data_IF_964028619020
#
_entry.id   IF_964028619020
#
_cell.length_a   1.000
_cell.length_b   1.000
_cell.length_c   1.000
_cell.angle_alpha   90.00
_cell.angle_beta   90.00
_cell.angle_gamma   90.00
#
_symmetry.space_group_name_H-M   'P 1'
#
loop_
_entity.id
_entity.type
_entity.pdbx_description
1 polymer ?
#
# COMPACT_ATOMS: atom_id res chain seq x y z
N UNK A 1 -54.41 -40.01 -21.84
CA UNK A 1 -53.56 -38.99 -20.58
C UNK A 1 -52.36 -39.11 -21.06
N UNK A 2 -51.95 -37.98 -21.34
CA UNK A 2 -50.62 -37.82 -21.81
C UNK A 2 -49.64 -37.03 -20.85
N UNK A 3 -49.02 -37.76 -20.27
CA UNK A 3 -48.08 -37.15 -18.99
C UNK A 3 -46.38 -36.27 -20.00
N UNK A 4 -46.39 -34.89 -19.80
CA UNK A 4 -45.54 -34.36 -19.87
C UNK A 4 -44.31 -34.66 -18.95
N UNK A 5 -43.02 -35.10 -19.44
CA UNK A 5 -41.52 -34.83 -18.47
C UNK A 5 -41.42 -33.83 -19.02
N UNK A 6 -41.36 -32.78 -18.05
CA UNK A 6 -40.35 -31.76 -17.69
C UNK A 6 -38.99 -31.64 -17.50
N UNK A 7 -38.29 -31.65 -18.46
CA UNK A 7 -36.88 -31.30 -18.10
C UNK A 7 -36.28 -30.39 -17.78
N UNK A 8 -35.89 -30.34 -16.59
CA UNK A 8 -35.19 -29.35 -15.49
C UNK A 8 -33.89 -29.42 -15.97
N UNK A 9 -33.13 -28.57 -17.00
CA UNK A 9 -31.65 -28.24 -16.85
C UNK A 9 -30.87 -27.25 -15.93
N UNK A 10 -30.59 -27.91 -14.91
CA UNK A 10 -30.17 -27.31 -13.75
C UNK A 10 -28.64 -26.47 -14.50
N UNK A 11 -28.59 -25.72 -14.81
CA UNK A 11 -27.75 -24.57 -15.25
C UNK A 11 -26.36 -24.38 -14.16
N UNK A 12 -25.09 -24.94 -14.07
CA UNK A 12 -24.43 -24.56 -13.02
C UNK A 12 -23.23 -23.40 -13.67
N UNK A 13 -23.78 -22.00 -12.63
CA UNK A 13 -22.94 -21.03 -13.02
C UNK A 13 -21.96 -21.02 -12.47
N UNK A 14 -20.54 -21.56 -12.87
CA UNK A 14 -19.24 -21.51 -12.21
C UNK A 14 -18.65 -20.16 -12.27
N UNK A 15 -19.17 -19.46 -11.12
CA UNK A 15 -18.81 -18.33 -10.87
C UNK A 15 -17.17 -18.68 -10.61
N UNK A 16 -16.36 -18.01 -11.79
CA UNK A 16 -14.59 -17.80 -11.63
C UNK A 16 -14.46 -16.43 -10.94
N UNK A 17 -14.53 -16.64 -9.95
CA UNK A 17 -13.70 -15.25 -8.88
C UNK A 17 -12.32 -15.22 -9.74
N UNK A 18 -12.21 -14.15 -10.42
CA UNK A 18 -10.75 -13.83 -10.68
C UNK A 18 -10.05 -12.75 -9.95
N UNK A 19 -9.33 -13.59 -8.92
CA UNK A 19 -8.43 -13.05 -8.35
C UNK A 19 -7.71 -11.78 -9.35
N UNK A 20 -8.46 -10.52 -9.00
CA UNK A 20 -7.63 -9.05 -8.88
C UNK A 20 -6.40 -9.05 -8.86
N UNK A 21 -5.42 -9.56 -9.59
CA UNK A 21 -4.02 -9.37 -9.48
C UNK A 21 -3.81 -7.82 -9.35
N UNK A 22 -3.41 -7.05 -8.12
CA UNK A 22 -3.54 -5.62 -8.29
C UNK A 22 -2.09 -5.50 -8.88
N UNK A 23 -2.72 -4.73 -10.09
CA UNK A 23 -1.61 -4.62 -11.00
C UNK A 23 -0.50 -3.28 -10.08
N UNK A 24 0.85 -4.36 -10.64
CA UNK A 24 1.81 -2.82 -10.32
C UNK A 24 2.10 -2.00 -11.20
N UNK A 25 1.62 -1.07 -9.90
CA UNK A 25 1.43 0.66 -11.00
C UNK A 25 3.00 1.21 -11.78
N UNK A 26 2.37 1.98 -12.63
CA UNK A 26 3.58 2.24 -13.15
C UNK A 26 3.83 3.95 -12.18
N UNK A 27 5.72 3.69 -12.04
CA UNK A 27 6.29 4.63 -11.85
C UNK A 27 6.75 6.28 -12.53
N UNK A 28 6.74 6.87 -11.62
CA UNK A 28 6.96 8.62 -11.98
C UNK A 28 8.19 8.56 -10.97
N UNK A 29 9.62 9.08 -11.79
CA UNK A 29 10.47 9.83 -11.55
C UNK A 29 10.47 11.60 -11.41
N UNK A 30 10.70 11.67 -10.12
CA UNK A 30 10.49 13.37 -10.32
C UNK A 30 11.93 14.01 -9.76
N UNK A 31 12.94 13.60 -9.81
CA UNK A 31 14.16 13.43 -9.34
C UNK A 31 13.98 13.92 -7.90
N UNK A 32 13.36 13.18 -7.03
CA UNK A 32 13.74 13.11 -5.37
C UNK A 32 14.34 11.66 -5.02
N UNK A 33 14.21 11.66 -3.51
CA UNK A 33 14.66 10.43 -3.14
C UNK A 33 13.77 9.09 -3.12
N UNK A 34 13.08 9.31 -3.84
CA UNK A 34 12.06 7.83 -4.38
C UNK A 34 11.40 8.25 -5.99
N UNK A 35 10.69 7.30 -6.34
CA UNK A 35 9.86 7.30 -7.33
C UNK A 35 8.47 7.22 -6.99
N UNK A 36 7.24 7.76 -7.11
CA UNK A 36 5.99 7.83 -6.69
C UNK A 36 5.27 6.83 -8.13
N UNK A 37 4.06 5.81 -6.94
CA UNK A 37 3.22 5.56 -8.37
C UNK A 37 2.34 6.63 -9.22
N UNK A 38 2.15 5.90 -10.53
CA UNK A 38 1.44 7.51 -11.01
C UNK A 38 -0.01 7.58 -10.81
N UNK A 39 -0.87 6.28 -9.98
CA UNK A 39 -1.87 6.49 -9.26
C UNK A 39 -2.20 6.40 -8.02
N UNK A 40 -3.20 6.45 -7.32
CA UNK A 40 -3.45 6.11 -5.88
C UNK A 40 -3.61 4.28 -6.56
N UNK A 41 -3.20 4.07 -5.14
CA UNK A 41 -3.17 2.40 -4.55
C UNK A 41 -5.13 2.07 -5.18
N UNK A 42 -5.29 1.03 -5.69
CA UNK A 42 -6.63 0.62 -6.28
C UNK A 42 -7.73 1.48 -7.15
N UNK A 43 -6.45 2.75 -7.72
CA UNK A 43 -6.97 3.46 -9.22
C UNK A 43 -6.36 2.85 -9.91
N UNK A 44 -7.33 3.36 -11.47
CA UNK A 44 -6.69 2.85 -12.69
C UNK A 44 -6.21 4.13 -13.77
N UNK A 45 -6.78 5.29 -13.34
CA UNK A 45 -6.12 6.48 -13.90
C UNK A 45 -5.36 7.72 -12.93
N UNK A 46 -4.47 8.30 -12.91
CA UNK A 46 -3.85 9.54 -11.79
C UNK A 46 -5.03 10.04 -11.34
N UNK A 47 -6.33 10.77 -12.08
CA UNK A 47 -7.30 11.22 -11.38
C UNK A 47 -7.94 10.58 -10.59
N UNK A 48 -8.25 9.52 -10.31
CA UNK A 48 -8.81 8.53 -10.27
C UNK A 48 -8.92 8.57 -8.03
N UNK A 49 -9.81 8.55 -7.12
CA UNK A 49 -9.45 8.71 -5.96
C UNK A 49 -8.46 7.28 -5.40
N UNK A 50 -8.98 6.12 -5.76
CA UNK A 50 -8.79 4.63 -5.67
C UNK A 50 -9.42 4.29 -4.02
N UNK A 51 -8.50 3.42 -3.21
CA UNK A 51 -9.23 3.05 -2.06
C UNK A 51 -8.62 4.60 -0.63
N UNK A 52 -9.86 4.51 0.41
CA UNK A 52 -9.52 5.12 1.49
C UNK A 52 -9.13 3.77 2.45
N UNK A 53 -8.24 3.95 2.90
CA UNK A 53 -7.62 3.02 4.22
C UNK A 53 -7.31 3.53 5.35
N UNK A 54 -7.44 2.82 6.39
CA UNK A 54 -6.78 3.07 8.39
C UNK A 54 -5.60 2.55 7.51
N UNK A 55 -5.04 3.47 9.05
CA UNK A 55 -3.07 3.62 9.16
C UNK A 55 -3.16 2.57 9.76
N UNK A 56 -2.22 1.76 9.29
CA UNK A 56 -1.79 0.32 9.96
C UNK A 56 -2.63 -0.86 9.49
N UNK A 57 -3.57 -0.82 8.35
CA UNK A 57 -4.89 -1.78 8.33
C UNK A 57 -3.97 -2.39 7.21
N UNK A 58 -3.01 -3.93 7.28
CA UNK A 58 -2.53 -4.85 6.11
C UNK A 58 -3.42 -5.27 5.19
N UNK A 59 -5.13 -5.81 6.03
CA UNK A 59 -6.17 -5.82 5.04
C UNK A 59 -6.45 -5.42 4.04
N UNK A 60 -6.35 -3.73 4.70
CA UNK A 60 -7.62 -2.95 3.77
C UNK A 60 -9.03 -2.41 4.11
N UNK A 61 -9.80 -3.91 4.66
CA UNK A 61 -10.69 -3.62 4.97
C UNK A 61 -11.46 -3.20 6.13
N UNK A 62 -10.66 -2.66 7.27
CA UNK A 62 -11.41 -1.87 8.35
C UNK A 62 -11.69 -0.78 8.28
N UNK A 63 -12.72 -0.31 8.64
CA UNK A 63 -13.88 0.98 8.15
C UNK A 63 -13.96 1.77 9.21
N UNK A 64 -13.70 1.36 10.37
CA UNK A 64 -14.04 2.06 11.45
C UNK A 64 -13.20 1.49 12.87
N UNK A 65 -13.39 2.86 13.81
CA UNK A 65 -12.38 2.27 15.31
C UNK A 65 -12.98 1.21 15.83
N UNK A 66 -14.16 0.61 15.86
CA UNK A 66 -14.43 -0.57 16.80
C UNK A 66 -13.44 -2.19 16.09
N UNK A 67 -13.48 -1.75 14.60
CA UNK A 67 -12.39 -2.59 13.96
C UNK A 67 -11.17 -2.89 14.44
N UNK A 68 -10.62 -1.60 14.14
CA UNK A 68 -9.28 -1.54 14.23
C UNK A 68 -8.88 -1.66 15.87
N UNK A 69 -9.76 -1.48 17.03
CA UNK A 69 -9.52 -1.80 18.13
C UNK A 69 -9.45 -3.54 18.17
N UNK A 70 -10.61 -3.99 17.61
CA UNK A 70 -10.53 -5.61 17.99
C UNK A 70 -9.17 -6.22 17.10
N UNK A 71 -8.68 -5.59 15.86
CA UNK A 71 -7.46 -6.13 15.33
C UNK A 71 -5.84 -6.37 15.99
N UNK A 72 -6.20 -5.26 16.79
CA UNK A 72 -4.97 -4.63 16.60
C UNK A 72 -4.45 -3.82 17.90
N UNK A 73 -5.36 -3.86 18.93
CA UNK A 73 -4.91 -3.43 20.40
C UNK A 73 -4.50 -2.15 20.49
N UNK A 74 -4.30 -1.44 19.74
CA UNK A 74 -3.27 -0.20 19.36
C UNK A 74 -4.17 0.97 19.68
N UNK A 75 -5.63 0.79 19.27
CA UNK A 75 -6.25 1.65 19.78
C UNK A 75 -7.57 2.05 21.13
N UNK A 76 -7.76 0.56 21.60
CA UNK A 76 -8.14 0.17 22.97
C UNK A 76 -6.74 0.46 24.13
N UNK A 77 -5.95 0.50 23.92
CA UNK A 77 -5.24 1.07 24.83
C UNK A 77 -4.80 2.81 24.44
N UNK A 78 -5.54 3.24 24.67
CA UNK A 78 -5.28 4.99 24.80
C UNK A 78 -4.71 5.21 26.38
N UNK A 79 -4.48 4.35 26.90
CA UNK A 79 -3.75 4.44 28.22
C UNK A 79 -2.81 3.36 29.03
N UNK A 80 -2.73 2.49 28.22
CA UNK A 80 -1.21 1.00 28.46
C UNK A 80 -1.18 0.30 27.50
N UNK A 81 -1.18 0.49 26.48
CA UNK A 81 -0.99 -0.71 25.34
C UNK A 81 0.04 -0.37 24.68
N UNK A 82 0.61 -1.58 24.26
CA UNK A 82 1.99 -1.72 23.36
C UNK A 82 2.04 -0.54 22.59
N UNK A 83 3.29 0.28 22.48
CA UNK A 83 3.87 1.51 21.62
C UNK A 83 3.83 0.78 20.34
N UNK A 84 2.99 1.57 19.52
CA UNK A 84 2.83 1.16 17.92
C UNK A 84 4.21 1.54 17.44
N UNK A 85 4.94 1.23 16.27
CA UNK A 85 6.26 1.45 15.48
C UNK A 85 5.96 2.70 14.93
N UNK A 86 7.19 3.51 15.06
CA UNK A 86 7.12 4.89 14.51
C UNK A 86 6.76 5.17 13.38
N UNK A 87 7.68 4.21 12.27
CA UNK A 87 7.45 3.88 10.89
C UNK A 87 7.28 2.65 10.43
N UNK A 88 5.74 2.75 9.51
CA UNK A 88 5.73 0.87 8.90
C UNK A 88 5.74 1.17 7.66
N UNK A 89 6.35 1.86 6.99
CA UNK A 89 6.81 1.67 5.73
C UNK A 89 7.65 0.86 5.08
N UNK A 90 7.35 -0.44 4.33
CA UNK A 90 7.76 -1.37 3.77
C UNK A 90 7.92 -2.35 5.38
N UNK A 91 6.50 -2.27 5.95
CA UNK A 91 6.81 -3.45 6.86
C UNK A 91 5.49 -4.12 6.56
N UNK A 92 4.97 -5.38 7.33
CA UNK A 92 4.05 -6.33 7.11
C UNK A 92 2.40 -5.09 7.64
N UNK A 93 2.81 -3.67 8.30
CA UNK A 93 1.76 -3.51 8.67
C UNK A 93 1.73 -2.26 7.26
N UNK A 94 2.26 -2.87 6.34
CA UNK A 94 2.09 -1.51 5.23
C UNK A 94 1.27 -1.91 4.10
N UNK A 95 -0.09 -1.69 4.03
CA UNK A 95 -0.73 -2.57 3.53
C UNK A 95 -0.25 -2.40 1.38
N UNK A 96 0.64 -1.35 1.01
CA UNK A 96 1.04 -0.91 -0.14
C UNK A 96 2.12 -2.04 0.22
N UNK A 97 3.31 -2.82 0.62
CA UNK A 97 3.93 -3.56 0.77
C UNK A 97 3.32 -4.98 1.35
N UNK A 98 2.19 -5.09 1.13
CA UNK A 98 1.67 -6.27 1.66
C UNK A 98 0.87 -6.76 0.02
N UNK A 99 0.48 -6.00 -0.40
CA UNK A 99 -0.23 -5.96 -1.63
C UNK A 99 0.04 -5.95 -2.83
N UNK A 100 1.49 -4.88 -3.16
CA UNK A 100 1.83 -4.68 -4.35
C UNK A 100 3.37 -5.78 -4.04
N UNK A 101 4.10 -5.76 -3.10
CA UNK A 101 5.61 -6.21 -2.79
C UNK A 101 6.10 -5.03 -4.16
N UNK A 102 7.85 -6.32 -4.84
CA UNK A 102 8.26 -5.26 -5.82
C UNK A 102 8.84 -3.82 -4.94
N UNK A 103 9.11 -3.69 -3.63
CA UNK A 103 9.81 -2.67 -3.05
C UNK A 103 8.72 -1.24 -2.49
N UNK A 104 7.54 -1.37 -3.46
CA UNK A 104 6.29 -0.36 -3.15
C UNK A 104 5.92 -1.01 -1.85
N UNK A 105 6.03 1.17 -1.36
CA UNK A 105 5.59 0.73 0.35
C UNK A 105 4.26 2.32 0.41
N UNK A 106 4.29 2.75 1.92
CA UNK A 106 3.81 3.83 2.18
C UNK A 106 5.51 4.97 2.08
N UNK A 107 4.67 6.06 1.75
CA UNK A 107 5.93 7.02 2.03
C UNK A 107 5.97 7.23 3.61
N UNK A 108 7.27 7.95 3.44
CA UNK A 108 7.42 8.33 4.84
C UNK A 108 6.89 10.12 5.17
N UNK A 109 6.71 10.45 6.47
CA UNK A 109 6.91 11.98 6.43
C UNK A 109 8.16 12.70 5.41
N UNK A 110 8.96 12.46 5.37
CA UNK A 110 10.10 12.64 5.39
C UNK A 110 10.06 13.19 3.12
N UNK A 111 10.00 11.81 2.67
CA UNK A 111 9.77 11.95 1.09
C UNK A 111 8.37 12.37 0.66
N UNK A 112 7.32 12.74 2.03
CA UNK A 112 5.89 13.55 1.71
C UNK A 112 6.51 15.46 1.22
N UNK A 113 7.19 16.10 2.33
CA UNK A 113 7.81 16.71 2.76
C UNK A 113 8.63 17.14 1.53
N UNK A 114 9.36 16.11 1.02
CA UNK A 114 10.27 16.70 -0.33
C UNK A 114 9.59 16.77 -1.17
N UNK A 115 8.20 16.01 -1.84
CA UNK A 115 7.09 16.07 -2.98
C UNK A 115 6.39 17.95 -2.55
N UNK A 116 6.03 17.62 -1.38
CA UNK A 116 5.44 19.16 -1.10
C UNK A 116 6.10 20.14 -1.26
N UNK A 117 7.86 20.39 -1.02
CA UNK A 117 8.67 21.44 -1.62
C UNK A 117 8.86 21.52 -3.22
N UNK A 118 8.11 20.12 -4.02
CA UNK A 118 7.84 20.74 -5.41
C UNK A 118 7.43 21.92 -5.67
N UNK A 119 7.52 22.80 -7.05
CA UNK A 119 6.47 23.27 -8.00
C UNK A 119 5.10 22.76 -8.04
N UNK A 120 4.32 23.53 -7.60
CA UNK A 120 2.74 22.47 -7.14
C UNK A 120 1.69 24.01 -7.65
N UNK A 121 0.55 23.04 -8.49
CA UNK A 121 -0.76 23.96 -8.70
C UNK A 121 -1.99 22.85 -8.42
N UNK A 122 -2.97 24.22 -8.02
CA UNK A 122 -4.18 23.19 -7.42
C UNK A 122 -4.78 23.63 -8.83
N UNK A 123 -5.10 22.45 -9.57
CA UNK A 123 -5.82 22.28 -10.99
C UNK A 123 -6.95 20.84 -11.16
N UNK A 124 -7.47 20.92 -12.39
CA UNK A 124 -8.13 19.91 -12.44
C UNK A 124 -7.74 18.93 -13.85
N UNK A 125 -7.55 17.94 -13.41
CA UNK A 125 -7.28 16.77 -14.27
C UNK A 125 -8.49 16.07 -14.56
N UNK A 126 -9.04 15.83 -16.45
CA UNK A 126 -10.09 15.53 -16.21
C UNK A 126 -11.21 15.41 -15.48
N UNK A 127 -11.49 16.80 -15.10
CA UNK A 127 -12.76 17.17 -13.86
C UNK A 127 -12.59 17.08 -13.00
N UNK A 128 -11.29 15.89 -12.27
CA UNK A 128 -10.94 16.10 -10.72
C UNK A 128 -9.87 17.20 -10.76
N UNK A 129 -10.60 17.87 -9.35
CA UNK A 129 -9.39 18.88 -8.82
C UNK A 129 -8.09 18.00 -7.92
N UNK A 130 -7.18 18.92 -7.72
CA UNK A 130 -5.95 17.81 -7.16
C UNK A 130 -5.31 19.07 -7.44
N UNK A 131 -4.00 18.54 -6.81
CA UNK A 131 -2.90 19.38 -7.26
C UNK A 131 -1.46 18.23 -7.91
N UNK A 132 -1.32 18.97 -8.76
CA UNK A 132 -0.17 18.85 -9.68
C UNK A 132 1.24 19.39 -9.17
N UNK A 133 1.63 18.37 -8.99
CA UNK A 133 3.36 18.93 -8.65
C UNK A 133 4.41 18.43 -9.82
N UNK A 134 5.28 19.21 -9.80
CA UNK A 134 6.12 19.42 -10.96
C UNK A 134 7.64 19.22 -10.16
N UNK A 135 8.05 17.93 -10.64
CA UNK A 135 9.72 17.14 -10.22
C UNK A 135 10.89 18.29 -10.55
N UNK A 136 12.05 18.29 -10.02
CA UNK A 136 12.88 19.10 -10.80
C UNK A 136 13.62 18.49 -11.83
N UNK A 137 13.09 17.28 -12.43
CA UNK A 137 13.32 16.46 -13.70
C UNK A 137 12.50 17.35 -15.01
N UNK A 138 11.32 17.91 -14.36
CA UNK A 138 9.91 18.75 -15.02
C UNK A 138 9.53 17.52 -15.52
N UNK A 139 9.27 15.95 -14.60
CA UNK A 139 7.93 15.31 -15.14
C UNK A 139 7.22 15.75 -13.86
N UNK A 140 5.86 15.18 -13.95
CA UNK A 140 5.07 15.73 -13.31
C UNK A 140 4.03 14.57 -12.66
N UNK A 141 3.24 14.74 -11.54
CA UNK A 141 2.49 13.68 -10.55
C UNK A 141 1.12 14.38 -9.79
N UNK A 142 0.27 13.99 -10.62
CA UNK A 142 -0.95 14.76 -10.13
C UNK A 142 -1.62 13.54 -8.72
N UNK A 143 -1.99 14.68 -8.03
CA UNK A 143 -3.02 14.13 -6.41
C UNK A 143 -4.17 14.64 -6.19
N UNK A 144 -5.16 13.53 -6.40
CA UNK A 144 -6.43 14.23 -6.73
C UNK A 144 -7.22 14.33 -5.38
N UNK A 145 -8.31 15.30 -4.97
CA UNK A 145 -8.69 15.49 -4.15
C UNK A 145 -10.06 14.02 -3.30
N UNK A 146 -9.41 13.10 -3.12
CA UNK A 146 -10.15 12.11 -3.01
C UNK A 146 -11.01 11.97 -1.70
N UNK A 147 -11.12 12.86 -0.61
CA UNK A 147 -11.93 13.09 -0.14
C UNK A 147 -11.30 12.51 1.44
N UNK A 148 -12.00 12.03 2.55
CA UNK A 148 -11.76 11.25 3.60
C UNK A 148 -13.21 10.10 3.55
N UNK A 149 -12.97 8.98 3.93
CA UNK A 149 -13.78 8.41 4.64
C UNK A 149 -14.16 7.93 6.23
N UNK A 150 -14.77 8.07 6.37
CA UNK A 150 -15.47 7.78 7.73
C UNK A 150 -16.21 6.81 8.19
N UNK A 151 -16.26 5.15 8.59
CA UNK A 151 -17.00 4.36 8.29
C UNK A 151 -17.39 3.85 7.07
N UNK A 152 -18.46 3.80 6.55
CA UNK A 152 -18.57 3.36 5.08
C UNK A 152 -18.94 4.70 4.30
N UNK A 153 -18.75 5.80 4.74
CA UNK A 153 -19.06 7.34 3.97
C UNK A 153 -17.64 7.76 3.99
N UNK A 154 -17.58 8.02 2.22
CA UNK A 154 -16.71 9.34 1.59
C UNK A 154 -17.31 10.84 1.74
N UNK A 155 -16.78 11.45 2.43
CA UNK A 155 -16.79 12.82 2.45
C UNK A 155 -15.82 13.75 1.79
N UNK A 156 -16.13 15.26 1.29
CA UNK A 156 -15.30 16.37 0.61
C UNK A 156 -14.33 15.58 -0.75
N UNK A 157 -14.87 14.62 -1.37
CA UNK A 157 -14.48 13.97 -2.40
C UNK A 157 -14.86 15.19 -3.29
N UNK A 158 -13.90 15.22 -4.07
CA UNK A 158 -13.67 16.34 -5.20
C UNK A 158 -12.53 18.13 -4.92
N UNK A 159 -13.20 18.09 -3.31
CA UNK A 159 -13.16 19.25 -2.58
C UNK A 159 -11.85 19.28 -1.63
N UNK A 160 -11.04 18.33 -0.69
CA UNK A 160 -9.69 17.92 -0.30
C UNK A 160 -9.75 16.73 -0.53
N UNK A 161 -8.16 16.39 -0.31
CA UNK A 161 -7.33 14.76 0.01
C UNK A 161 -6.77 14.49 0.76
N UNK A 162 -6.74 13.38 1.51
CA UNK A 162 -5.89 12.85 2.52
C UNK A 162 -4.99 11.80 1.47
N UNK A 163 -3.93 11.58 1.86
CA UNK A 163 -2.86 10.90 1.91
C UNK A 163 -1.98 10.26 3.16
N UNK A 164 -2.00 9.03 3.45
CA UNK A 164 -1.48 8.51 4.73
C UNK A 164 0.31 8.65 4.33
N UNK A 165 1.23 8.94 5.44
CA UNK A 165 2.41 8.50 5.44
C UNK A 165 2.58 6.89 5.72
N UNK A 166 3.68 6.36 6.26
CA UNK A 166 4.12 5.39 7.07
C UNK A 166 4.17 5.29 8.84
N UNK A 167 3.79 7.33 8.79
CA UNK A 167 4.88 7.77 9.93
C UNK A 167 4.23 8.07 10.73
N UNK A 168 4.47 7.39 11.84
CA UNK A 168 3.44 7.97 13.23
C UNK A 168 3.38 8.92 13.60
N UNK A 169 2.54 9.72 14.67
CA UNK A 169 1.91 11.04 14.90
C UNK A 169 3.03 11.41 15.79
N UNK A 170 3.89 12.66 16.38
CA UNK A 170 5.03 13.03 17.33
C UNK A 170 4.29 13.76 18.35
N UNK A 171 3.04 14.16 18.76
CA UNK A 171 2.61 14.92 19.79
C UNK A 171 2.49 14.09 21.21
N UNK A 172 3.26 13.81 21.87
CA UNK A 172 3.19 13.24 23.07
C UNK A 172 1.76 12.54 23.54
N UNK A 173 0.78 13.11 23.27
CA UNK A 173 -0.69 13.07 24.17
C UNK A 173 -1.37 12.33 23.33
N UNK A 174 -1.22 12.15 22.12
CA UNK A 174 -2.14 11.75 21.44
C UNK A 174 -1.26 10.62 19.69
N UNK A 175 0.25 10.76 20.37
CA UNK A 175 1.04 9.51 19.53
C UNK A 175 0.09 8.33 18.95
N UNK A 176 -0.07 7.47 19.95
CA UNK A 176 -0.83 6.42 20.01
C UNK A 176 -1.72 6.28 18.50
N UNK A 177 -2.42 7.30 18.89
CA UNK A 177 -4.05 7.41 18.01
C UNK A 177 -3.75 7.79 16.50
N UNK A 178 -2.55 8.59 16.27
CA UNK A 178 -2.04 9.20 15.07
C UNK A 178 -1.42 9.06 14.63
N UNK A 179 -1.28 9.14 12.92
CA UNK A 179 -0.27 8.85 12.23
C UNK A 179 -0.54 10.45 11.11
N UNK A 180 1.04 10.67 10.75
CA UNK A 180 1.16 11.78 9.81
C UNK A 180 0.53 11.60 8.31
N UNK A 181 -0.24 12.45 7.95
CA UNK A 181 -0.69 12.05 6.53
C UNK A 181 -0.32 13.99 6.06
N UNK A 182 -0.61 13.66 4.71
CA UNK A 182 -0.65 14.86 3.54
C UNK A 182 -2.64 15.21 3.74
N UNK A 183 -2.67 16.77 3.94
CA UNK A 183 -3.71 17.30 3.15
C UNK A 183 -3.66 18.14 1.76
N UNK A 184 -4.60 18.34 1.48
CA UNK A 184 -4.68 19.31 0.05
C UNK A 184 -6.51 19.81 -0.33
N UNK A 185 -5.61 20.78 -0.52
CA UNK A 185 -7.17 21.74 -0.56
C UNK A 185 -6.94 23.05 -1.59
N UNK A 186 -7.50 23.74 -2.11
CA UNK A 186 -7.92 24.62 -2.73
C UNK A 186 -7.19 25.89 -1.80
N UNK A 187 -7.10 25.90 -0.90
CA UNK A 187 -6.43 26.76 0.31
C UNK A 187 -5.47 26.44 0.59
N UNK A 188 -4.46 25.42 0.46
CA UNK A 188 -3.47 24.74 0.69
C UNK A 188 -2.86 23.51 0.90
N UNK A 189 -2.20 23.19 1.47
CA UNK A 189 -1.77 22.01 1.99
C UNK A 189 -0.85 21.83 3.58
N UNK A 190 -0.93 20.70 4.25
CA UNK A 190 -0.35 20.38 5.32
C UNK A 190 -0.53 18.95 5.84
N UNK A 191 0.61 18.66 6.61
CA UNK A 191 1.87 17.40 7.42
C UNK A 191 1.10 16.94 8.61
N UNK A 192 -0.31 17.17 9.03
CA UNK A 192 -0.59 17.57 10.25
C UNK A 192 -0.84 16.01 11.01
N UNK A 193 -0.53 15.24 12.13
CA UNK A 193 -1.24 14.25 11.94
C UNK A 193 -3.01 13.87 12.23
N UNK A 194 -3.24 12.52 12.08
CA UNK A 194 -4.89 12.04 11.99
C UNK A 194 -4.98 11.08 12.51
N UNK A 195 -6.25 10.89 13.23
CA UNK A 195 -6.94 10.12 14.03
C UNK A 195 -6.47 8.44 12.60
N UNK A 196 -5.98 7.19 12.74
CA UNK A 196 -5.34 6.41 12.23
C UNK A 196 -6.04 5.05 12.02
N UNK A 197 -7.96 5.42 12.67
CA UNK A 197 -9.00 4.97 11.77
C UNK A 197 -9.49 5.55 10.76
N UNK A 198 -9.40 6.89 10.52
CA UNK A 198 -9.56 7.14 9.42
C UNK A 198 -9.07 7.27 7.91
N UNK A 199 -10.37 7.02 6.78
CA UNK A 199 -9.85 6.19 5.39
C UNK A 199 -9.24 7.33 5.24
N UNK A 200 -8.11 7.36 4.25
CA UNK A 200 -7.18 7.89 3.57
C UNK A 200 -6.89 7.13 2.06
N UNK A 201 -6.74 7.96 1.34
CA UNK A 201 -5.97 7.79 0.28
C UNK A 201 -4.81 7.27 0.32
N UNK A 202 -4.31 6.45 -0.78
CA UNK A 202 -2.33 6.06 -0.63
C UNK A 202 -2.02 6.41 -1.96
N UNK A 203 -0.98 7.05 -1.89
CA UNK A 203 0.46 7.22 -3.20
C UNK A 203 1.54 6.34 -2.48
N UNK A 204 1.55 5.62 -3.65
CA UNK A 204 2.46 4.31 -2.93
C UNK A 204 3.38 4.99 -3.59
N UNK A 205 4.85 4.45 -3.27
CA UNK A 205 6.62 5.03 -3.57
C UNK A 205 7.23 3.51 -3.55
N UNK A 206 8.55 3.94 -4.44
CA UNK A 206 9.84 3.05 -4.22
C UNK A 206 11.09 3.64 -4.18
N UNK A 207 12.07 2.84 -3.89
CA UNK A 207 12.97 3.03 -3.74
C UNK A 207 13.59 2.94 -5.56
N UNK A 208 14.41 4.35 -5.61
CA UNK A 208 14.84 4.70 -6.95
C UNK A 208 15.73 3.52 -7.89
N UNK A 209 16.57 2.40 -6.93
CA UNK A 209 17.43 1.61 -7.04
C UNK A 209 16.66 0.25 -6.90
N UNK A 210 15.77 0.03 -6.99
CA UNK A 210 14.83 -0.75 -6.55
C UNK A 210 14.67 -1.80 -8.05
N UNK A 211 15.74 -2.50 -7.96
CA UNK A 211 15.97 -3.44 -9.25
C UNK A 211 15.22 -4.60 -8.97
N UNK A 212 13.83 -4.45 -9.16
CA UNK A 212 13.41 -5.85 -9.04
C UNK A 212 13.86 -7.08 -8.75
N UNK A 213 14.91 -7.47 -9.10
CA UNK A 213 15.60 -8.78 -8.07
C UNK A 213 15.59 -8.53 -6.65
N UNK A 214 14.38 -9.89 -6.65
CA UNK A 214 14.78 -10.12 -5.05
C UNK A 214 16.47 -10.18 -4.70
N UNK A 215 16.26 -8.89 -3.80
CA UNK A 215 17.79 -9.15 -3.22
C UNK A 215 18.68 -10.74 -2.83
N UNK A 216 19.68 -10.76 -3.87
CA UNK A 216 20.34 -11.83 -3.61
C UNK A 216 21.37 -11.44 -2.13
N UNK A 217 20.47 -11.39 -1.30
CA UNK A 217 21.13 -10.90 0.28
C UNK A 217 22.50 -12.51 -0.33
N UNK A 218 23.41 -11.49 -0.75
CA UNK A 218 25.20 -12.37 -0.61
C UNK A 218 25.06 -12.27 1.01
N UNK A 219 24.28 -12.85 1.93
CA UNK A 219 24.67 -13.01 3.00
C UNK A 219 26.14 -14.09 3.11
N UNK A 220 27.49 -13.38 3.16
CA UNK A 220 28.58 -14.50 3.13
C UNK A 220 28.79 -14.94 4.50
N UNK A 221 27.79 -15.40 5.08
CA UNK A 221 27.82 -16.12 6.26
C UNK A 221 27.34 -17.51 5.30
N UNK A 222 28.53 -18.19 5.42
CA UNK A 222 27.87 -19.98 5.09
C UNK A 222 26.90 -20.38 5.85
N UNK A 223 25.67 -20.42 5.16
CA UNK A 223 24.41 -21.01 5.72
C UNK A 223 24.75 -22.51 5.15
N UNK A 224 24.90 -22.92 6.84
CA UNK A 224 25.19 -24.72 6.84
C UNK A 224 23.88 -25.29 7.07
N UNK A 225 23.00 -24.29 6.49
CA UNK A 225 21.24 -25.11 7.11
C UNK A 225 21.21 -26.38 5.45
N UNK A 226 20.59 -27.68 6.01
CA UNK A 226 20.44 -28.83 4.83
C UNK A 226 19.53 -28.03 3.71
N UNK A 227 19.61 -28.77 2.61
CA UNK A 227 19.39 -28.41 1.47
C UNK A 227 18.66 -29.33 0.80
N UNK A 228 17.18 -29.58 0.28
CA UNK A 228 16.63 -30.28 -0.44
C UNK A 228 16.01 -30.15 -1.22
N UNK A 229 15.94 -31.26 -2.04
CA UNK A 229 15.20 -30.99 -3.99
C UNK A 229 13.58 -30.98 -3.31
N UNK A 230 13.05 -30.80 -4.87
CA UNK A 230 11.58 -30.52 -4.60
C UNK A 230 10.38 -32.00 -3.98
N UNK A 231 11.06 -33.07 -3.86
CA UNK A 231 10.86 -34.19 -3.29
C UNK A 231 11.32 -34.39 -1.80
N UNK A 232 11.87 -33.27 -1.19
CA UNK A 232 12.26 -33.54 0.11
C UNK A 232 13.57 -34.50 0.35
N UNK A 233 14.35 -34.35 -0.57
CA UNK A 233 15.33 -35.66 -0.56
C UNK A 233 16.36 -34.47 -0.48
N UNK A 234 17.37 -34.60 0.55
CA UNK A 234 18.45 -33.94 1.69
C UNK A 234 19.41 -33.71 0.30
N UNK A 235 20.08 -32.87 -0.57
CA UNK A 235 21.14 -32.46 -1.13
C UNK A 235 22.57 -32.30 -0.11
N UNK A 236 23.77 -32.51 -1.04
CA UNK A 236 25.12 -32.30 -0.47
C UNK A 236 25.58 -30.76 -1.21
N UNK A 237 24.93 -30.38 -1.86
CA UNK A 237 25.32 -28.92 -2.63
C UNK A 237 24.17 -28.39 -3.54
N UNK A 238 24.35 -27.18 -3.51
CA UNK A 238 23.12 -26.59 -4.24
C UNK A 238 23.54 -26.86 -6.01
N UNK A 239 22.26 -27.02 -6.69
CA UNK A 239 22.01 -28.12 -7.43
C UNK A 239 22.82 -26.59 -8.71
N UNK A 240 23.63 -27.53 -10.08
CA UNK A 240 23.94 -26.38 -10.81
C UNK A 240 23.10 -25.67 -11.74
N UNK A 241 21.83 -26.37 -11.48
CA UNK A 241 20.69 -25.29 -12.39
C UNK A 241 18.78 -26.26 -11.44
N UNK A 242 18.15 -25.46 -11.75
CA UNK A 242 16.95 -26.35 -11.27
C UNK A 242 16.53 -25.51 -9.83
N UNK A 243 15.71 -26.06 -9.26
CA UNK A 243 14.85 -25.59 -7.92
C UNK A 243 15.75 -26.88 -6.51
N UNK A 244 15.91 -25.74 -5.72
CA UNK A 244 16.15 -26.25 -4.37
C UNK A 244 15.39 -25.70 -3.18
N UNK A 245 15.26 -26.09 -2.09
CA UNK A 245 14.85 -25.67 -0.60
C UNK A 245 15.78 -25.55 0.09
N UNK A 246 15.74 -24.69 1.06
CA UNK A 246 16.74 -23.93 2.11
C UNK A 246 15.77 -23.18 3.13
N UNK A 247 15.83 -23.79 4.56
CA UNK A 247 14.87 -23.15 5.31
C UNK A 247 13.81 -22.56 5.13
N UNK A 248 13.02 -23.37 4.20
CA UNK A 248 11.74 -23.49 4.33
C UNK A 248 11.21 -22.57 2.78
N UNK A 249 12.38 -22.39 2.33
CA UNK A 249 12.29 -21.21 1.18
C UNK A 249 12.79 -22.03 -0.23
N UNK A 250 12.00 -21.92 -1.24
CA UNK A 250 12.14 -22.32 -2.36
C UNK A 250 13.17 -21.37 -3.21
N UNK A 251 14.30 -21.81 -3.90
CA UNK A 251 15.57 -21.01 -4.80
C UNK A 251 15.33 -22.27 -6.02
N UNK A 252 15.66 -21.29 -7.39
CA UNK A 252 16.15 -21.11 -8.42
C UNK A 252 17.31 -20.75 -9.10
N UNK A 253 18.16 -21.65 -9.14
CA UNK A 253 19.59 -21.68 -9.68
C UNK A 253 19.15 -21.78 -11.22
N UNK A 254 19.68 -20.81 -12.07
CA UNK A 254 19.48 -20.56 -13.64
C UNK A 254 21.06 -21.02 -13.83
#
# INVERSE_FOLDING_TARGET
>A
MKQSKIDITLAVFLSFATATHSQIPESIDLGLSVEWAATNLDASAPEDFGGHYGWADPTGLETTMDVLDKSRNWVSDLYGGPEPPTEISGTELDLVHVRLGNGWRLPTLEELKELTACQREWMKCNGVNGYEFTGKNGNKLFLPAGGARNGETVRYAGTVGYYWTGTLGTDPSMHKQRAHRLYIGAEGLNHNPAIRYSGFSIRPVRDRNYSGIAEIITDCRQDDSPIYDLTGRRLSSKPEKGFYIQNGKKYLVK
#
